data_IF_326787656878
#
_entry.id   IF_326787656878
#
_cell.length_a   1.000
_cell.length_b   1.000
_cell.length_c   1.000
_cell.angle_alpha   90.00
_cell.angle_beta   90.00
_cell.angle_gamma   90.00
#
_symmetry.space_group_name_H-M   'P 1'
#
loop_
_entity.id
_entity.type
_entity.pdbx_description
1 polymer ?
#
# COMPACT_ATOMS: atom_id res chain seq x y z
N UNK A 1 65.68 1.20 -49.23
CA UNK A 1 66.15 -0.57 -48.32
C UNK A 1 65.34 -0.67 -47.39
N UNK A 2 64.07 -0.83 -47.63
CA UNK A 2 63.29 -2.79 -47.78
C UNK A 2 64.14 -3.68 -46.63
N UNK A 3 62.85 -4.54 -45.85
CA UNK A 3 61.70 -4.37 -45.62
C UNK A 3 61.47 -5.20 -44.08
N UNK A 4 60.72 -4.92 -43.52
CA UNK A 4 59.34 -6.14 -42.73
C UNK A 4 59.99 -6.99 -42.12
N UNK A 5 59.44 -8.04 -41.54
CA UNK A 5 60.16 -8.68 -40.28
C UNK A 5 58.87 -10.20 -39.57
N UNK A 6 59.90 -10.97 -39.78
CA UNK A 6 58.78 -12.28 -39.10
C UNK A 6 59.21 -12.82 -37.66
N UNK A 7 57.86 -12.69 -37.30
CA UNK A 7 56.75 -13.41 -36.83
C UNK A 7 57.31 -14.11 -35.34
N UNK A 8 57.69 -13.53 -34.46
CA UNK A 8 56.75 -14.16 -33.03
C UNK A 8 55.43 -13.67 -32.73
N UNK A 9 54.75 -14.39 -33.63
CA UNK A 9 53.20 -14.43 -33.05
C UNK A 9 53.74 -15.50 -32.65
N UNK A 10 53.82 -16.33 -31.23
CA UNK A 10 53.90 -17.76 -30.50
C UNK A 10 52.33 -17.28 -30.16
N UNK A 11 51.75 -18.11 -31.19
CA UNK A 11 50.62 -18.50 -30.96
C UNK A 11 49.89 -18.87 -30.04
N UNK A 12 49.22 -18.78 -28.64
CA UNK A 12 48.71 -19.20 -27.72
C UNK A 12 47.94 -20.57 -28.26
N UNK A 13 48.44 -21.62 -28.06
CA UNK A 13 48.05 -22.17 -28.79
C UNK A 13 46.76 -22.86 -27.65
N UNK A 14 45.55 -22.48 -27.90
CA UNK A 14 44.03 -22.79 -27.39
C UNK A 14 43.90 -24.18 -27.25
N UNK A 15 45.34 -24.41 -26.48
CA UNK A 15 44.62 -26.13 -25.78
C UNK A 15 43.52 -26.28 -25.04
N UNK A 16 42.34 -26.60 -25.49
CA UNK A 16 41.29 -26.98 -24.65
C UNK A 16 41.45 -28.20 -24.27
N UNK A 17 40.58 -28.65 -23.23
CA UNK A 17 40.91 -29.89 -22.50
C UNK A 17 39.58 -30.75 -22.82
N UNK A 18 39.53 -31.78 -22.97
CA UNK A 18 38.11 -32.54 -23.58
C UNK A 18 37.05 -32.44 -22.44
N UNK A 19 35.96 -32.31 -22.20
CA UNK A 19 34.87 -31.91 -21.32
C UNK A 19 34.43 -33.57 -20.59
N UNK A 20 34.64 -34.29 -21.76
CA UNK A 20 34.26 -35.67 -21.16
C UNK A 20 35.35 -36.17 -20.77
N UNK A 21 36.54 -36.02 -20.78
CA UNK A 21 37.78 -37.36 -20.42
C UNK A 21 38.71 -36.54 -20.23
N UNK A 22 38.98 -35.39 -20.07
CA UNK A 22 39.69 -34.32 -19.34
C UNK A 22 41.06 -34.54 -19.94
N UNK A 23 41.18 -34.81 -20.92
CA UNK A 23 42.58 -34.90 -21.83
C UNK A 23 43.10 -33.57 -22.18
N UNK A 24 44.29 -32.93 -21.89
CA UNK A 24 44.59 -32.08 -22.36
C UNK A 24 45.42 -32.32 -23.77
N UNK A 25 46.23 -31.17 -24.62
CA UNK A 25 46.40 -31.02 -25.28
C UNK A 25 45.42 -31.32 -26.95
N UNK A 26 44.16 -30.75 -26.74
CA UNK A 26 43.67 -30.77 -27.65
C UNK A 26 43.44 -29.76 -28.78
N UNK A 27 43.39 -30.01 -29.86
CA UNK A 27 44.12 -28.21 -30.91
C UNK A 27 42.64 -28.44 -31.55
N UNK A 28 42.20 -26.86 -31.18
CA UNK A 28 41.12 -26.44 -32.02
C UNK A 28 40.40 -26.75 -33.34
N UNK A 29 41.26 -27.08 -34.02
CA UNK A 29 40.98 -27.74 -35.18
C UNK A 29 40.37 -29.24 -35.19
N UNK A 30 39.45 -30.02 -34.00
CA UNK A 30 39.69 -31.02 -34.15
C UNK A 30 38.43 -31.52 -33.52
N UNK A 31 37.39 -31.87 -34.46
CA UNK A 31 35.88 -32.03 -34.07
C UNK A 31 35.58 -33.05 -33.33
N UNK A 32 36.52 -34.43 -32.87
CA UNK A 32 35.80 -35.40 -32.24
C UNK A 32 37.21 -35.66 -31.26
N UNK A 33 37.11 -35.65 -30.18
CA UNK A 33 37.97 -35.97 -29.16
C UNK A 33 38.51 -37.80 -29.76
N UNK A 34 39.94 -37.79 -29.59
CA UNK A 34 40.66 -39.37 -29.81
C UNK A 34 40.40 -40.13 -28.80
N UNK A 35 40.14 -39.84 -27.35
CA UNK A 35 40.43 -40.96 -26.54
C UNK A 35 38.70 -41.18 -26.35
N UNK A 36 37.78 -40.29 -25.96
CA UNK A 36 36.31 -40.73 -25.78
C UNK A 36 35.42 -40.66 -27.03
N UNK A 37 35.97 -39.82 -28.09
CA UNK A 37 34.96 -39.79 -29.22
C UNK A 37 33.98 -38.41 -29.35
N UNK A 38 34.18 -37.91 -27.73
CA UNK A 38 33.36 -37.12 -27.57
C UNK A 38 33.16 -35.92 -28.71
N UNK A 39 32.35 -35.05 -29.42
CA UNK A 39 31.74 -34.47 -30.37
C UNK A 39 32.26 -33.00 -29.35
N UNK A 40 33.31 -32.39 -29.71
CA UNK A 40 33.77 -31.01 -29.57
C UNK A 40 33.66 -29.98 -30.30
N UNK A 41 32.69 -30.24 -31.13
CA UNK A 41 32.55 -28.38 -32.06
C UNK A 41 30.63 -28.66 -31.20
N UNK A 42 30.06 -29.69 -30.80
CA UNK A 42 28.53 -28.99 -30.29
C UNK A 42 29.04 -28.65 -28.68
N UNK A 43 29.99 -28.96 -28.22
CA UNK A 43 30.37 -28.24 -27.01
C UNK A 43 30.62 -26.69 -27.12
N UNK A 44 31.69 -26.77 -28.02
CA UNK A 44 31.53 -25.54 -28.43
C UNK A 44 30.75 -24.28 -28.78
N UNK A 45 29.68 -25.04 -29.24
CA UNK A 45 28.41 -24.37 -29.31
C UNK A 45 27.51 -23.73 -28.41
N UNK A 46 27.65 -24.94 -27.27
CA UNK A 46 27.23 -24.36 -25.67
C UNK A 46 27.80 -23.33 -25.64
N UNK A 47 29.32 -23.61 -25.38
CA UNK A 47 30.24 -22.60 -24.80
C UNK A 47 29.68 -21.28 -25.33
N UNK A 48 29.61 -21.37 -26.27
CA UNK A 48 29.39 -19.66 -27.18
C UNK A 48 27.80 -19.16 -26.73
N UNK A 49 27.27 -19.92 -26.48
CA UNK A 49 26.03 -19.62 -25.54
C UNK A 49 25.81 -19.63 -24.22
N UNK A 50 27.18 -19.85 -23.68
CA UNK A 50 27.17 -19.27 -22.44
C UNK A 50 27.78 -18.21 -22.00
N UNK A 51 27.19 -16.99 -22.71
CA UNK A 51 28.12 -15.63 -23.02
C UNK A 51 26.65 -14.97 -22.68
N UNK A 52 26.02 -14.14 -21.74
CA UNK A 52 27.15 -12.88 -21.62
C UNK A 52 27.29 -12.72 -20.05
N UNK A 53 29.04 -12.15 -19.83
CA UNK A 53 29.27 -11.59 -18.51
C UNK A 53 28.70 -10.31 -18.12
N UNK A 54 27.26 -10.28 -18.22
CA UNK A 54 26.74 -9.25 -17.33
C UNK A 54 25.42 -9.43 -16.76
N UNK A 55 24.90 -10.83 -16.15
CA UNK A 55 24.84 -10.90 -14.77
C UNK A 55 24.91 -9.42 -14.02
N UNK A 56 26.36 -9.14 -13.28
CA UNK A 56 26.18 -8.15 -12.87
C UNK A 56 25.45 -6.85 -12.90
N UNK A 57 25.90 -6.82 -14.15
CA UNK A 57 25.40 -5.52 -14.89
C UNK A 57 23.90 -5.11 -14.99
N UNK A 58 22.92 -6.31 -15.25
CA UNK A 58 21.73 -6.74 -15.02
C UNK A 58 20.84 -6.49 -13.61
N UNK A 59 21.67 -6.94 -13.06
CA UNK A 59 21.20 -7.22 -11.45
C UNK A 59 21.38 -5.61 -10.92
N UNK A 60 22.60 -5.03 -11.31
CA UNK A 60 22.90 -3.41 -10.32
C UNK A 60 21.65 -2.52 -10.70
N UNK A 61 21.39 -2.56 -11.89
CA UNK A 61 20.51 -1.83 -12.96
C UNK A 61 19.30 -1.65 -12.25
N UNK A 62 18.54 -3.27 -11.65
CA UNK A 62 16.95 -3.64 -10.83
C UNK A 62 17.62 -3.32 -9.33
N UNK A 63 18.16 -3.12 -8.88
CA UNK A 63 18.82 -2.69 -7.89
C UNK A 63 18.69 -1.26 -7.55
N UNK A 64 19.13 -0.65 -8.17
CA UNK A 64 19.23 0.84 -8.14
C UNK A 64 17.74 1.47 -8.55
N UNK A 65 17.10 0.69 -9.50
CA UNK A 65 15.63 1.09 -10.09
C UNK A 65 14.72 1.17 -8.52
N UNK A 66 14.58 -0.54 -8.30
CA UNK A 66 14.46 -0.38 -6.90
C UNK A 66 15.12 0.05 -5.75
N UNK A 67 16.03 1.08 -5.32
CA UNK A 67 16.34 1.79 -4.51
C UNK A 67 15.45 2.94 -4.90
N UNK A 68 15.33 3.45 -5.84
CA UNK A 68 14.72 4.76 -6.15
C UNK A 68 13.41 4.84 -5.75
N UNK A 69 12.68 3.56 -6.53
CA UNK A 69 11.13 3.37 -6.39
C UNK A 69 11.03 3.34 -4.76
N UNK A 70 11.55 3.27 -4.02
CA UNK A 70 11.56 3.08 -2.55
C UNK A 70 11.55 4.43 -1.82
N UNK A 71 12.78 4.76 -2.21
CA UNK A 71 13.15 6.40 -2.07
C UNK A 71 11.97 7.17 -2.39
N UNK A 72 11.37 7.08 -3.49
CA UNK A 72 10.26 7.82 -3.64
C UNK A 72 9.33 7.49 -3.40
N UNK A 73 8.36 6.59 -2.70
CA UNK A 73 7.79 6.20 -2.28
C UNK A 73 8.08 6.42 -0.82
N UNK A 74 8.65 6.79 0.21
CA UNK A 74 9.17 7.11 1.08
C UNK A 74 9.11 8.47 1.21
N UNK A 75 9.60 9.13 -0.34
CA UNK A 75 8.99 10.53 0.10
C UNK A 75 8.04 11.01 -0.02
N UNK A 76 7.53 10.53 -1.12
CA UNK A 76 6.10 10.81 -1.32
C UNK A 76 4.58 10.59 -0.02
N UNK A 77 5.24 9.38 0.52
CA UNK A 77 4.29 8.89 2.03
C UNK A 77 4.84 10.29 2.83
N UNK A 78 5.69 10.82 2.57
CA UNK A 78 6.10 11.69 4.26
C UNK A 78 5.34 13.37 3.46
N UNK A 79 5.64 13.11 2.15
CA UNK A 79 5.28 14.65 1.79
C UNK A 79 3.54 14.13 2.19
N UNK A 80 3.09 13.69 2.04
CA UNK A 80 1.40 13.31 1.90
C UNK A 80 1.04 13.46 3.64
N UNK A 81 1.71 12.46 4.38
CA UNK A 81 1.72 12.74 5.87
C UNK A 81 1.39 13.95 6.33
N UNK A 82 2.40 15.36 5.95
CA UNK A 82 2.37 16.51 6.28
C UNK A 82 1.37 17.39 5.59
N UNK A 83 0.94 16.78 4.65
CA UNK A 83 -0.31 17.45 3.49
C UNK A 83 -1.23 17.14 4.50
N UNK A 84 -1.99 16.31 4.64
CA UNK A 84 -3.20 15.43 5.43
C UNK A 84 -2.96 15.56 6.48
N UNK A 85 -2.05 15.91 7.00
CA UNK A 85 -2.35 16.58 9.02
C UNK A 85 -2.48 18.21 8.68
N UNK A 86 -2.85 18.99 7.90
CA UNK A 86 -2.76 20.13 7.86
C UNK A 86 -3.95 20.19 6.96
N UNK A 87 -4.92 19.51 6.25
CA UNK A 87 -6.33 19.58 5.91
C UNK A 87 -7.23 18.80 7.16
N UNK A 88 -6.37 17.69 7.75
CA UNK A 88 -7.35 16.88 9.01
C UNK A 88 -7.55 18.10 10.10
N UNK A 89 -6.69 18.80 10.62
CA UNK A 89 -6.64 20.10 11.58
C UNK A 89 -7.72 21.33 11.28
N UNK A 90 -7.78 21.34 9.96
CA UNK A 90 -8.96 22.32 9.31
C UNK A 90 -10.52 21.53 9.30
N UNK A 91 -10.62 20.07 9.09
CA UNK A 91 -11.59 19.23 8.90
C UNK A 91 -12.05 19.53 10.05
N UNK A 92 -11.40 19.27 10.91
CA UNK A 92 -11.71 18.53 12.21
C UNK A 92 -12.46 20.02 12.98
N UNK A 93 -11.42 20.95 12.72
CA UNK A 93 -12.27 22.46 13.38
C UNK A 93 -13.43 22.38 12.91
N UNK A 94 -13.85 22.68 11.08
CA UNK A 94 -15.29 22.48 10.80
C UNK A 94 -16.33 21.56 11.03
N UNK A 95 -15.31 20.32 11.36
CA UNK A 95 -16.38 19.45 11.62
C UNK A 95 -17.23 19.83 12.95
N UNK A 96 -16.03 19.72 14.53
CA UNK A 96 -16.88 20.20 15.71
C UNK A 96 -17.82 21.25 15.66
N UNK A 97 -17.05 23.03 15.23
CA UNK A 97 -18.17 23.86 15.05
C UNK A 97 -19.34 23.46 14.32
N UNK A 98 -19.65 22.27 13.06
CA UNK A 98 -20.41 22.00 12.80
C UNK A 98 -21.47 21.38 13.57
N UNK A 99 -20.90 20.36 14.62
CA UNK A 99 -21.13 19.54 15.69
C UNK A 99 -22.05 20.25 16.47
N UNK A 100 -21.66 21.52 16.93
CA UNK A 100 -21.86 22.61 17.92
C UNK A 100 -23.41 22.85 17.68
N UNK A 101 -23.26 22.84 16.45
CA UNK A 101 -23.93 24.04 15.73
C UNK A 101 -25.38 22.93 15.59
N UNK A 102 -25.24 21.80 15.90
CA UNK A 102 -26.33 20.67 15.42
C UNK A 102 -26.80 20.32 16.62
N UNK A 103 -26.26 20.10 17.87
CA UNK A 103 -26.22 19.84 19.27
C UNK A 103 -27.19 21.10 19.36
N UNK A 104 -26.83 22.20 19.18
CA UNK A 104 -27.52 23.42 19.62
C UNK A 104 -29.39 23.66 18.72
N UNK A 105 -29.31 22.97 17.56
CA UNK A 105 -30.37 23.37 16.74
C UNK A 105 -31.51 22.15 17.51
N UNK A 106 -30.86 20.84 17.49
CA UNK A 106 -31.30 19.66 18.69
C UNK A 106 -32.04 19.94 19.60
N UNK A 107 -31.21 20.80 20.62
CA UNK A 107 -31.65 21.08 21.48
C UNK A 107 -32.76 21.82 22.13
N UNK A 108 -32.76 23.05 21.32
CA UNK A 108 -33.64 23.69 20.95
C UNK A 108 -35.13 23.46 20.21
N UNK A 109 -35.04 22.23 19.26
CA UNK A 109 -35.79 21.68 18.80
C UNK A 109 -36.74 20.90 20.15
N UNK A 110 -35.75 20.42 20.48
CA UNK A 110 -36.28 19.84 21.73
C UNK A 110 -37.31 20.18 22.66
N UNK A 111 -36.94 21.27 23.15
CA UNK A 111 -37.35 22.13 23.82
C UNK A 111 -38.87 22.71 23.53
N UNK A 112 -38.84 23.40 22.38
CA UNK A 112 -40.10 23.50 21.96
C UNK A 112 -41.14 22.51 21.64
N UNK A 113 -40.70 21.62 21.55
CA UNK A 113 -41.50 20.20 21.82
C UNK A 113 -42.29 20.11 22.86
N UNK A 114 -40.88 20.10 24.09
CA UNK A 114 -41.83 19.89 25.30
C UNK A 114 -42.73 21.17 26.06
N UNK A 115 -42.21 22.54 25.24
CA UNK A 115 -43.24 23.87 25.42
C UNK A 115 -44.72 23.17 25.00
N UNK A 116 -44.76 22.90 23.45
CA UNK A 116 -45.47 22.38 23.23
C UNK A 116 -47.18 21.45 23.88
N UNK A 117 -46.07 20.44 24.11
CA UNK A 117 -46.77 19.58 25.19
C UNK A 117 -47.41 19.78 25.94
N UNK A 118 -46.47 20.85 27.26
CA UNK A 118 -46.97 21.61 28.32
C UNK A 118 -47.99 22.21 28.20
N UNK A 119 -48.42 23.25 27.28
CA UNK A 119 -49.42 23.45 26.68
C UNK A 119 -50.64 22.92 26.30
N UNK A 120 -50.42 22.27 25.23
CA UNK A 120 -51.26 21.11 25.23
C UNK A 120 -51.89 20.33 26.82
N UNK A 121 -50.92 20.13 27.46
CA UNK A 121 -51.15 19.44 28.99
C UNK A 121 -52.41 20.39 29.84
N UNK A 122 -51.65 21.90 29.79
CA UNK A 122 -52.52 22.70 30.31
C UNK A 122 -54.11 22.84 29.89
N UNK A 123 -54.07 23.15 28.46
CA UNK A 123 -55.14 23.10 28.22
C UNK A 123 -56.21 21.79 28.17
N UNK A 124 -55.49 20.45 28.28
CA UNK A 124 -56.58 19.40 28.40
C UNK A 124 -56.73 19.54 29.78
N UNK A 125 -56.47 19.70 30.95
CA UNK A 125 -56.34 20.17 32.54
C UNK A 125 -57.87 21.05 32.86
N UNK A 126 -57.18 22.28 31.98
CA UNK A 126 -58.48 22.96 31.89
C UNK A 126 -60.02 22.86 31.48
N UNK A 127 -60.01 21.85 30.64
CA UNK A 127 -61.73 21.58 29.89
C UNK A 127 -62.01 20.21 31.27
N UNK A 128 -61.08 19.60 31.29
CA UNK A 128 -61.18 18.59 32.46
C UNK A 128 -61.63 18.72 34.04
N UNK A 129 -61.44 19.95 34.39
CA UNK A 129 -62.09 20.65 35.54
C UNK A 129 -62.90 21.79 35.21
N UNK A 130 -63.57 21.98 34.17
CA UNK A 130 -64.51 22.54 33.53
C UNK A 130 -65.23 21.82 33.55
N UNK A 131 -65.38 20.20 32.98
CA UNK A 131 -66.27 19.25 33.26
C UNK A 131 -66.83 19.32 34.42
N UNK A 132 -65.48 18.88 35.72
CA UNK A 132 -65.70 18.48 36.70
C UNK A 132 -66.46 19.22 37.62
N UNK A 133 -66.84 20.73 37.18
CA UNK A 133 -66.84 22.03 37.85
C UNK A 133 -69.03 21.99 37.51
N UNK A 134 -68.61 21.40 36.13
CA UNK A 134 -70.26 21.14 35.65
C UNK A 134 -71.33 19.87 36.08
N UNK A 135 -70.05 18.88 37.00
CA UNK A 135 -71.11 17.75 37.52
C UNK A 135 -70.62 18.11 39.52
N UNK A 136 -70.36 18.80 39.67
CA UNK A 136 -70.65 19.10 40.88
C UNK A 136 -69.54 17.94 41.61
N UNK A 137 -68.81 17.05 41.78
CA UNK A 137 -68.03 16.35 42.14
C UNK A 137 -67.11 17.14 42.73
N UNK A 138 -67.46 17.42 44.32
CA UNK A 138 -66.05 17.62 45.27
C UNK A 138 -65.09 16.32 45.23
N UNK A 139 -64.51 16.34 44.34
CA UNK A 139 -63.38 15.14 44.44
C UNK A 139 -61.86 15.10 45.80
N UNK A 140 -63.03 14.96 46.87
CA UNK A 140 -61.71 15.00 48.30
C UNK A 140 -60.58 13.91 48.07
N UNK A 141 -59.63 14.58 47.35
CA UNK A 141 -58.52 14.07 47.29
C UNK A 141 -57.95 13.93 48.76
N UNK A 142 -58.63 12.81 49.53
CA UNK A 142 -58.09 12.16 50.39
C UNK A 142 -57.16 11.46 49.96
N UNK A 143 -55.39 11.96 50.51
CA UNK A 143 -54.28 11.80 51.11
C UNK A 143 -54.82 10.48 51.96
N UNK A 144 -53.74 9.17 52.12
CA UNK A 144 -53.87 8.40 53.37
C UNK A 144 -53.95 6.82 52.53
N UNK A 145 -53.46 6.24 52.10
CA UNK A 145 -52.55 5.05 52.47
C UNK A 145 -51.27 4.24 52.59
N UNK A 146 -50.45 4.69 53.59
CA UNK A 146 -49.45 4.06 54.13
C UNK A 146 -49.95 3.00 54.98
N UNK A 147 -49.48 1.73 55.23
CA UNK A 147 -47.72 1.41 54.95
C UNK A 147 -47.37 0.61 53.95
#
# INVERSE_FOLDING_TARGET
>A
MIDDPQNNHLWIRSVRDCPVCKRPDLTEAMERCPQCGADLECFGLLDSLQEPKSKYARNWFVAVLLSILLLGLVGVGGYFQLRVDRLTTQFNQHITAMGQQIDKLEEENFRKRIEDFDEQRAVAWQRIEASLATYGISVSVDSESKP
#
